data_IF_757861747848
#
_entry.id   IF_757861747848
#
_cell.length_a   1.000
_cell.length_b   1.000
_cell.length_c   1.000
_cell.angle_alpha   90.00
_cell.angle_beta   90.00
_cell.angle_gamma   90.00
#
_symmetry.space_group_name_H-M   'P 1'
#
loop_
_entity.id
_entity.type
_entity.pdbx_description
1 polymer ?
#
# COMPACT_ATOMS: atom_id res chain seq x y z
N UNK A 1 11.50 7.32 14.16
CA UNK A 1 11.79 6.82 12.69
C UNK A 1 10.06 6.28 12.27
N UNK A 2 9.48 6.46 11.69
CA UNK A 2 8.01 5.70 10.80
C UNK A 2 8.22 4.51 11.26
N UNK A 3 6.69 4.17 12.09
CA UNK A 3 6.64 2.34 11.80
C UNK A 3 5.11 2.14 11.71
N UNK A 4 4.50 1.03 12.07
CA UNK A 4 3.02 0.57 12.44
C UNK A 4 2.35 1.37 13.51
N UNK A 5 3.11 1.46 14.53
CA UNK A 5 2.54 2.20 15.39
C UNK A 5 2.05 3.86 15.09
N UNK A 6 3.27 4.34 14.21
CA UNK A 6 3.36 5.82 13.81
C UNK A 6 1.77 5.64 12.79
N UNK A 7 1.87 5.06 11.93
CA UNK A 7 0.69 4.95 10.81
C UNK A 7 -0.83 4.77 11.99
N UNK A 8 -1.14 3.81 12.47
CA UNK A 8 -2.06 3.52 13.51
C UNK A 8 -2.59 4.79 13.97
N UNK A 9 -1.80 5.24 14.48
CA UNK A 9 -1.66 6.92 15.14
C UNK A 9 -2.68 7.71 13.71
N UNK A 10 -1.84 7.89 12.87
CA UNK A 10 -2.13 8.64 11.85
C UNK A 10 -3.77 8.35 11.38
N UNK A 11 -3.74 7.18 10.97
CA UNK A 11 -5.20 6.70 10.50
C UNK A 11 -6.13 6.81 11.61
N UNK A 12 -6.04 6.53 13.14
CA UNK A 12 -7.12 6.78 14.10
C UNK A 12 -7.49 8.71 13.53
N UNK A 13 -6.30 9.09 13.59
CA UNK A 13 -6.76 10.77 14.11
C UNK A 13 -7.14 11.20 12.52
N UNK A 14 -6.62 10.51 10.93
CA UNK A 14 -7.11 10.99 10.07
C UNK A 14 -8.00 9.85 9.34
N UNK A 15 -8.95 9.52 9.73
CA UNK A 15 -10.10 8.98 8.87
C UNK A 15 -10.56 8.98 7.03
N UNK A 16 -10.24 10.00 6.94
CA UNK A 16 -10.52 10.79 5.55
C UNK A 16 -9.42 11.00 4.77
N UNK A 17 -8.23 10.48 4.97
CA UNK A 17 -7.43 10.91 4.09
C UNK A 17 -7.47 10.10 2.77
N UNK A 18 -6.58 10.98 2.03
CA UNK A 18 -6.87 10.71 0.16
C UNK A 18 -5.82 10.36 0.10
N UNK A 19 -4.64 10.93 0.51
CA UNK A 19 -3.38 11.11 0.09
C UNK A 19 -2.29 10.50 1.17
N UNK A 20 -1.76 9.41 1.18
CA UNK A 20 -0.22 9.23 1.69
C UNK A 20 0.92 9.09 1.37
N UNK A 21 1.93 9.93 1.74
CA UNK A 21 3.47 9.17 1.50
C UNK A 21 4.66 8.74 2.87
N UNK A 22 4.39 7.49 2.73
CA UNK A 22 5.77 7.04 3.44
C UNK A 22 6.85 6.36 2.52
N UNK A 23 8.07 7.71 2.82
CA UNK A 23 8.97 7.07 1.88
C UNK A 23 10.53 6.74 2.58
N UNK A 24 11.08 5.91 2.37
CA UNK A 24 11.86 4.96 3.55
C UNK A 24 11.75 4.67 4.95
N UNK A 25 10.17 4.78 4.82
CA UNK A 25 9.71 4.19 6.43
C UNK A 25 10.33 2.71 6.35
N UNK A 26 11.38 2.31 6.52
CA UNK A 26 11.96 0.93 6.98
C UNK A 26 11.28 -0.38 7.93
N UNK A 27 10.49 0.76 8.89
CA UNK A 27 9.68 -0.13 9.77
C UNK A 27 8.45 -0.24 9.60
N UNK A 28 7.62 0.14 8.78
CA UNK A 28 6.57 -0.07 8.13
C UNK A 28 6.17 -1.23 7.32
N UNK A 29 5.14 -2.09 8.20
CA UNK A 29 4.97 -3.61 7.02
C UNK A 29 4.32 -3.73 6.60
N UNK A 30 3.76 -4.86 6.26
CA UNK A 30 2.33 -5.43 6.10
C UNK A 30 1.32 -4.75 6.75
N UNK A 31 1.20 -4.93 7.88
CA UNK A 31 0.45 -4.78 9.19
C UNK A 31 -0.17 -3.07 8.92
N UNK A 32 1.16 -2.10 8.85
CA UNK A 32 0.82 -0.53 8.81
C UNK A 32 0.16 -0.43 7.57
N UNK A 33 0.74 -1.17 6.43
CA UNK A 33 -0.29 -1.31 4.82
C UNK A 33 -1.69 -1.45 4.95
N UNK A 34 -1.88 -2.49 6.09
CA UNK A 34 -3.50 -2.94 6.40
C UNK A 34 -4.45 -2.30 7.07
N UNK A 35 -3.78 -1.60 8.47
CA UNK A 35 -4.47 -0.30 9.00
C UNK A 35 -4.57 1.05 8.17
N UNK A 36 -3.88 1.23 7.00
CA UNK A 36 -4.27 2.28 6.13
C UNK A 36 -5.33 1.86 5.34
N UNK A 37 -5.63 0.96 4.79
CA UNK A 37 -6.50 0.59 3.36
C UNK A 37 -7.75 0.41 4.43
N UNK A 38 -7.84 -0.49 6.03
CA UNK A 38 -8.80 -0.82 6.52
C UNK A 38 -9.62 0.32 6.78
N UNK A 39 -8.47 1.44 7.39
CA UNK A 39 -9.08 2.55 8.35
C UNK A 39 -9.74 3.64 7.52
N UNK A 40 -8.84 4.19 6.08
CA UNK A 40 -8.98 5.54 5.54
C UNK A 40 -9.69 5.03 3.84
N UNK A 41 -10.77 4.57 4.04
CA UNK A 41 -11.59 4.16 3.24
C UNK A 41 -11.86 5.14 1.75
N UNK A 42 -11.16 6.19 2.05
CA UNK A 42 -11.45 7.47 0.80
C UNK A 42 -9.93 7.72 0.60
N UNK A 43 -9.00 6.97 1.16
CA UNK A 43 -7.55 6.95 0.38
C UNK A 43 -7.40 6.38 -0.92
N UNK A 44 -6.88 7.24 -2.05
CA UNK A 44 -6.76 7.46 -3.33
C UNK A 44 -5.05 7.14 -3.24
N UNK A 45 -4.43 7.98 -2.86
CA UNK A 45 -3.03 7.73 -3.19
C UNK A 45 -2.17 7.17 -2.44
N UNK A 46 -1.49 6.04 -2.48
CA UNK A 46 -0.82 5.92 -1.48
C UNK A 46 0.89 5.05 -1.84
N UNK A 47 1.57 5.82 -1.64
CA UNK A 47 2.72 5.80 -1.99
C UNK A 47 3.87 5.44 -0.68
N UNK A 48 4.78 3.91 -1.03
CA UNK A 48 5.21 3.15 0.25
C UNK A 48 6.76 3.65 -0.64
N UNK A 49 7.54 3.94 -1.04
CA UNK A 49 8.45 3.87 -2.03
C UNK A 49 9.72 4.14 -0.65
N UNK A 50 10.64 2.43 -1.00
CA UNK A 50 11.39 2.14 -0.16
C UNK A 50 11.33 1.36 1.49
N UNK A 51 9.88 1.34 1.47
CA UNK A 51 9.96 0.16 2.55
C UNK A 51 9.72 -1.07 2.38
N UNK A 52 11.05 -1.59 2.65
CA UNK A 52 11.52 -2.56 3.11
C UNK A 52 11.54 -3.77 3.64
N UNK A 53 10.26 -3.65 4.25
CA UNK A 53 9.17 -4.46 5.34
C UNK A 53 8.16 -5.04 4.67
N UNK A 54 7.49 -4.66 3.69
CA UNK A 54 6.61 -4.87 3.19
C UNK A 54 6.98 -5.99 2.69
N UNK A 55 6.16 -7.17 2.39
CA UNK A 55 6.65 -8.22 1.54
C UNK A 55 5.24 -8.57 0.96
N UNK A 56 3.83 -7.82 1.14
CA UNK A 56 2.77 -7.79 0.21
C UNK A 56 1.75 -9.27 0.32
N UNK A 57 2.44 -9.85 1.77
CA UNK A 57 1.86 -11.42 1.52
C UNK A 57 0.42 -11.23 2.45
N UNK A 58 0.43 -9.86 3.18
CA UNK A 58 -0.98 -9.77 3.66
C UNK A 58 -2.14 -9.02 2.38
N UNK A 59 -1.79 -9.04 1.13
CA UNK A 59 -2.47 -8.36 -0.10
C UNK A 59 -3.61 -9.06 -0.20
N UNK A 60 -3.02 -10.85 -0.36
CA UNK A 60 -4.21 -11.84 -0.55
C UNK A 60 -5.41 -11.40 0.11
N UNK A 61 -5.11 -11.57 1.56
CA UNK A 61 -6.09 -11.56 2.48
C UNK A 61 -7.39 -9.92 2.57
N UNK A 62 -6.36 -9.02 2.45
CA UNK A 62 -7.24 -7.88 2.38
C UNK A 62 -8.72 -7.45 1.30
N UNK A 63 -9.76 -8.01 2.00
CA UNK A 63 -10.94 -7.52 1.24
C UNK A 63 -11.14 -6.97 0.58
N UNK A 64 -11.62 -6.79 -1.42
CA UNK A 64 -11.26 -5.92 -2.01
C UNK A 64 -12.33 -4.43 -1.63
N UNK A 65 -13.60 -4.65 -1.31
CA UNK A 65 -13.89 -3.50 -0.35
C UNK A 65 -13.57 -2.27 0.32
N UNK A 66 -11.74 -2.78 0.97
CA UNK A 66 -11.30 -1.58 1.05
C UNK A 66 -10.10 -0.99 0.39
N UNK A 67 -10.02 -1.73 -1.00
CA UNK A 67 -9.49 -1.47 -2.02
C UNK A 67 -10.20 -0.43 -3.45
N UNK A 68 -11.34 -0.53 -2.83
CA UNK A 68 -12.28 0.63 -3.84
C UNK A 68 -11.76 1.82 -4.23
N UNK A 69 -11.40 2.88 -3.66
CA UNK A 69 -11.14 4.19 -3.45
C UNK A 69 -9.66 4.16 -4.02
N UNK A 70 -8.78 2.78 -4.64
CA UNK A 70 -7.23 3.33 -4.24
C UNK A 70 -7.13 3.20 -5.60
N UNK A 71 -6.74 4.22 -6.66
CA UNK A 71 -6.14 4.69 -7.84
C UNK A 71 -4.84 4.42 -8.14
N UNK A 72 -4.05 4.83 -7.20
CA UNK A 72 -2.17 4.71 -7.44
C UNK A 72 -1.93 4.09 -5.79
N UNK A 73 -0.94 2.81 -6.31
CA UNK A 73 -0.35 2.23 -5.02
C UNK A 73 1.71 2.41 -6.02
N UNK A 74 2.56 2.47 -5.33
CA UNK A 74 3.39 2.87 -5.62
C UNK A 74 4.81 1.77 -4.24
N UNK A 75 5.19 0.99 -4.69
CA UNK A 75 6.05 0.78 -4.47
C UNK A 75 7.60 0.28 -4.64
N UNK A 76 7.69 1.32 -4.99
CA UNK A 76 9.18 1.63 -6.13
C UNK A 76 9.89 1.50 -5.27
N UNK A 77 11.39 0.47 -5.25
CA UNK A 77 12.33 0.12 -4.44
C UNK A 77 12.19 -0.26 -3.26
N UNK A 78 10.66 -0.82 -3.08
CA UNK A 78 10.41 -2.18 -1.98
C UNK A 78 10.77 -3.72 -2.35
N UNK A 79 12.22 -3.76 -2.01
CA UNK A 79 12.82 -4.94 -2.57
C UNK A 79 12.42 -6.09 -2.35
N UNK A 80 11.04 -6.11 -1.25
CA UNK A 80 10.97 -7.48 -0.89
C UNK A 80 9.46 -7.74 -1.38
N UNK A 81 8.74 -6.87 -1.86
CA UNK A 81 7.83 -7.07 -2.58
C UNK A 81 7.64 -7.79 -3.80
N UNK A 82 7.06 -9.15 -3.74
CA UNK A 82 7.32 -9.86 -5.69
C UNK A 82 5.82 -9.95 -6.29
N UNK A 83 6.45 -9.08 -7.87
CA UNK A 83 5.53 -9.04 -8.33
C UNK A 83 4.50 -9.67 -9.03
N UNK A 84 4.53 -10.78 -8.51
CA UNK A 84 3.49 -11.99 -8.79
C UNK A 84 1.96 -11.54 -7.71
N UNK A 85 2.23 -10.74 -6.95
CA UNK A 85 1.40 -9.94 -5.63
C UNK A 85 1.11 -9.12 -6.25
N UNK A 86 1.95 -8.32 -6.81
CA UNK A 86 1.19 -7.11 -7.09
C UNK A 86 0.08 -7.16 -8.32
N UNK A 87 0.49 -8.42 -9.10
CA UNK A 87 -0.11 -8.89 -10.40
C UNK A 87 -1.51 -9.47 -9.93
N UNK A 88 -1.20 -9.92 -8.66
CA UNK A 88 -3.23 -10.59 -7.93
C UNK A 88 -3.82 -9.59 -7.71
N UNK A 89 -3.32 -8.54 -6.73
CA UNK A 89 -3.70 -7.10 -6.72
C UNK A 89 -4.39 -6.32 -7.54
N UNK A 90 -3.74 -6.32 -8.99
CA UNK A 90 -4.37 -5.86 -10.17
C UNK A 90 -5.34 -6.28 -10.94
N UNK A 91 -5.45 -7.53 -10.17
CA UNK A 91 -6.15 -8.50 -11.31
C UNK A 91 -7.84 -8.40 -10.43
N UNK A 92 -7.31 -7.99 -8.94
CA UNK A 92 -8.88 -8.07 -8.01
C UNK A 92 -9.45 -6.62 -8.33
N UNK A 93 -8.50 -5.87 -8.74
CA UNK A 93 -8.79 -3.82 -8.47
C UNK A 93 -9.31 -3.69 -9.74
N UNK A 94 -9.77 -2.74 -9.88
CA UNK A 94 -10.77 -2.06 -11.07
C UNK A 94 -9.58 -0.79 -11.09
N UNK A 95 -9.01 -0.92 -12.59
CA UNK A 95 -8.22 0.36 -12.95
C UNK A 95 -7.64 1.32 -11.85
N UNK A 96 -6.92 0.73 -10.84
CA UNK A 96 -5.62 1.10 -10.51
C UNK A 96 -4.16 0.93 -10.88
N UNK A 97 -3.39 2.42 -11.19
CA UNK A 97 -1.97 2.23 -10.79
C UNK A 97 -1.25 2.06 -9.83
N UNK A 98 -0.30 0.98 -10.09
CA UNK A 98 0.80 -0.17 -9.72
C UNK A 98 2.60 0.12 -10.05
N UNK A 99 3.00 0.49 -9.16
CA UNK A 99 4.06 0.60 -9.47
C UNK A 99 4.94 0.03 -8.82
N UNK A 100 5.23 -0.90 -9.18
CA UNK A 100 6.59 -1.86 -8.63
C UNK A 100 7.99 -1.83 -8.17
N UNK A 101 9.01 -2.45 -7.58
CA UNK A 101 9.80 -2.44 -6.85
C UNK A 101 11.33 -1.87 -7.98
N UNK A 102 10.70 -1.96 -8.89
CA UNK A 102 11.60 -1.25 -9.75
C UNK A 102 10.96 0.03 -10.69
N UNK A 103 10.06 0.48 -10.19
CA UNK A 103 9.55 2.07 -10.61
C UNK A 103 8.91 1.67 -11.75
N UNK A 104 8.56 0.59 -12.30
CA UNK A 104 7.74 0.31 -13.27
C UNK A 104 6.24 -0.09 -13.16
N UNK A 105 5.03 0.20 -14.55
CA UNK A 105 4.28 0.02 -14.21
C UNK A 105 3.90 -1.22 -14.10
N UNK A 106 2.78 -1.72 -13.42
CA UNK A 106 2.14 -3.25 -13.63
C UNK A 106 1.08 -2.92 -14.54
N UNK A 107 1.18 -4.15 -15.84
CA UNK A 107 0.05 -4.06 -16.63
C UNK A 107 0.23 -5.57 -17.09
N UNK A 108 -1.22 -5.99 -17.47
CA UNK A 108 -1.44 -7.56 -18.20
C UNK A 108 -1.15 -7.61 -19.86
#
# INVERSE_FOLDING_TARGET
MIDDNCIRLIVQSCPHLIDLTCSLAYNVTDEGFNEIVIRCNQIQYLTLTGCNQIYGEILFDVPEKYLKSIKYLNFDKCNQIEDFILIDLFQRTKFILIIDSYGSLINL
#
